data_IF_991553788881
#
_entry.id   IF_991553788881
#
_cell.length_a   1.000
_cell.length_b   1.000
_cell.length_c   1.000
_cell.angle_alpha   90.00
_cell.angle_beta   90.00
_cell.angle_gamma   90.00
#
_symmetry.space_group_name_H-M   'P 1'
#
loop_
_entity.id
_entity.type
_entity.pdbx_description
1 polymer ?
#
# COMPACT_ATOMS: atom_id res chain seq x y z
N UNK A 1 -10.43 43.43 68.66
CA UNK A 1 -9.27 42.74 68.19
C UNK A 1 -8.76 43.37 66.72
N UNK A 2 -7.57 43.60 67.07
CA UNK A 2 -6.68 44.13 65.57
C UNK A 2 -5.54 43.28 65.60
N UNK A 3 -5.25 42.77 63.87
CA UNK A 3 -3.95 42.34 63.38
C UNK A 3 -3.20 43.27 63.18
N UNK A 4 -1.88 42.61 63.73
CA UNK A 4 -0.98 43.84 63.49
C UNK A 4 -0.18 43.19 62.05
N UNK A 5 0.51 44.48 61.53
CA UNK A 5 1.33 44.65 60.26
C UNK A 5 2.57 43.98 60.11
N UNK A 6 3.17 43.18 59.50
CA UNK A 6 4.43 42.50 59.83
C UNK A 6 5.09 43.84 58.49
N UNK A 7 6.62 43.97 59.19
CA UNK A 7 7.51 44.93 58.17
C UNK A 7 8.61 43.89 57.97
N UNK A 8 8.69 44.15 56.45
CA UNK A 8 10.07 43.10 55.78
C UNK A 8 10.81 44.28 55.56
N UNK A 9 12.23 43.86 55.82
CA UNK A 9 13.38 44.59 55.51
C UNK A 9 14.13 44.04 54.62
N UNK A 10 14.58 44.68 53.86
CA UNK A 10 15.44 44.60 52.44
C UNK A 10 16.93 44.04 52.92
N UNK A 11 17.85 42.98 53.13
CA UNK A 11 18.83 42.93 52.89
C UNK A 11 19.53 42.89 51.49
N UNK A 12 20.65 43.90 51.33
CA UNK A 12 21.36 43.76 50.02
C UNK A 12 22.59 42.69 50.08
N UNK A 13 22.80 41.81 49.55
CA UNK A 13 24.24 41.17 50.11
C UNK A 13 24.82 40.81 48.47
N UNK A 14 25.85 41.75 47.94
CA UNK A 14 26.63 41.71 46.52
C UNK A 14 27.38 40.27 46.81
N UNK A 15 27.14 39.95 45.72
CA UNK A 15 27.42 38.59 45.24
C UNK A 15 28.39 38.41 43.47
N UNK A 16 29.82 38.85 43.78
CA UNK A 16 30.49 39.10 42.50
C UNK A 16 30.80 37.45 42.25
N UNK A 17 30.45 37.20 40.98
CA UNK A 17 30.44 35.95 40.46
C UNK A 17 31.42 35.53 39.25
N UNK A 18 32.55 35.29 39.55
CA UNK A 18 33.32 34.84 38.56
C UNK A 18 32.63 33.95 37.29
N UNK A 19 32.83 34.72 36.17
CA UNK A 19 32.70 34.10 34.60
C UNK A 19 33.45 33.64 34.03
N UNK A 20 32.98 32.00 34.24
CA UNK A 20 34.31 31.27 33.79
C UNK A 20 33.31 30.74 31.82
N UNK A 21 34.18 31.22 31.15
CA UNK A 21 33.61 30.96 29.49
C UNK A 21 32.81 29.92 29.00
N UNK A 22 31.75 29.83 28.88
CA UNK A 22 30.46 28.84 28.63
C UNK A 22 31.24 27.94 27.25
N UNK A 23 31.18 26.41 27.15
CA UNK A 23 31.54 25.61 26.49
C UNK A 23 30.62 26.26 24.93
N UNK A 24 31.52 26.51 24.05
CA UNK A 24 30.48 26.90 22.73
C UNK A 24 29.76 25.89 22.48
N UNK A 25 28.54 25.93 22.09
CA UNK A 25 27.19 25.65 21.94
C UNK A 25 27.33 25.03 20.11
N UNK A 26 27.75 23.75 19.85
CA UNK A 26 27.27 23.34 18.61
C UNK A 26 26.74 24.06 17.69
N UNK A 27 27.09 24.58 16.80
CA UNK A 27 26.29 25.63 16.15
C UNK A 27 25.78 24.21 14.98
N UNK A 28 24.44 24.02 15.31
CA UNK A 28 23.65 23.17 13.77
C UNK A 28 24.47 23.84 12.25
N UNK A 29 24.99 22.65 12.45
CA UNK A 29 25.43 22.77 10.67
C UNK A 29 23.73 23.24 9.75
N UNK A 30 23.80 24.15 8.79
CA UNK A 30 23.06 24.46 8.54
C UNK A 30 22.76 23.47 6.55
N UNK A 31 22.45 22.22 7.17
CA UNK A 31 22.40 21.40 5.72
C UNK A 31 20.99 22.55 4.61
N UNK A 32 21.39 23.54 4.13
CA UNK A 32 21.24 24.14 2.94
C UNK A 32 20.97 23.35 2.24
N UNK A 33 19.64 22.52 2.52
CA UNK A 33 18.80 22.24 1.66
C UNK A 33 18.38 23.48 0.22
N UNK A 34 19.43 22.93 -0.61
CA UNK A 34 19.41 23.50 -2.19
C UNK A 34 18.13 23.71 -2.65
N UNK A 35 17.17 25.04 -2.78
CA UNK A 35 16.46 25.32 -3.23
C UNK A 35 16.14 23.65 -4.48
N UNK A 36 15.53 22.98 -4.37
CA UNK A 36 14.80 22.58 -5.37
C UNK A 36 14.44 23.53 -5.73
N UNK A 37 15.18 23.79 -7.53
CA UNK A 37 14.50 24.56 -8.28
C UNK A 37 13.42 23.44 -8.52
N UNK A 38 12.29 24.37 -8.30
CA UNK A 38 10.95 23.73 -9.38
C UNK A 38 11.18 24.13 -10.44
N UNK A 39 12.18 23.43 -11.28
CA UNK A 39 11.87 22.90 -12.40
C UNK A 39 10.74 22.12 -12.61
N UNK A 40 9.48 23.32 -12.56
CA UNK A 40 8.54 23.42 -13.80
C UNK A 40 8.94 22.14 -15.02
N UNK A 41 9.14 20.95 -15.01
CA UNK A 41 8.83 19.99 -15.84
C UNK A 41 7.05 20.99 -16.15
N UNK A 42 7.27 21.19 -17.16
CA UNK A 42 6.79 21.42 -18.39
C UNK A 42 6.58 19.47 -18.36
N UNK A 43 5.58 19.04 -17.99
CA UNK A 43 4.94 17.97 -18.60
C UNK A 43 5.24 17.85 -20.25
N UNK A 44 6.37 17.38 -20.48
CA UNK A 44 6.34 16.79 -21.80
C UNK A 44 4.71 16.12 -22.04
N UNK A 45 4.32 16.71 -23.18
CA UNK A 45 2.54 16.58 -23.62
C UNK A 45 3.41 14.87 -23.93
N UNK A 46 3.00 14.03 -23.31
CA UNK A 46 3.64 12.32 -23.34
C UNK A 46 2.17 12.20 -24.25
N UNK A 47 2.34 12.87 -25.60
CA UNK A 47 1.33 11.82 -26.46
C UNK A 47 1.77 10.35 -26.36
N UNK A 48 1.28 9.75 -25.45
CA UNK A 48 1.53 8.49 -25.47
C UNK A 48 -0.11 8.46 -26.54
N UNK A 49 0.68 8.24 -27.78
CA UNK A 49 -0.28 8.24 -29.20
C UNK A 49 -0.90 6.52 -28.28
N UNK A 50 -2.18 6.55 -28.23
CA UNK A 50 -3.29 5.77 -27.72
C UNK A 50 -2.47 4.88 -28.77
N UNK A 51 -1.34 3.90 -29.44
CA UNK A 51 -1.58 2.78 -30.26
C UNK A 51 -2.32 1.77 -29.73
N UNK A 52 -3.37 1.75 -30.81
CA UNK A 52 -4.20 1.13 -30.93
C UNK A 52 -4.08 -0.48 -30.08
N UNK A 53 -4.01 -0.40 -28.21
CA UNK A 53 -3.78 -2.07 -27.92
C UNK A 53 -4.59 -2.76 -28.40
N UNK A 54 -3.76 -3.75 -29.57
CA UNK A 54 -4.25 -5.20 -29.66
C UNK A 54 -4.03 -5.52 -28.70
N UNK A 55 -5.38 -6.65 -28.46
CA UNK A 55 -5.96 -6.55 -27.66
C UNK A 55 -4.95 -7.77 -27.12
N UNK A 56 -4.09 -7.38 -26.11
CA UNK A 56 -2.70 -8.31 -25.73
C UNK A 56 -3.72 -9.68 -25.02
N UNK A 57 -3.58 -10.49 -25.40
CA UNK A 57 -4.13 -11.87 -25.17
C UNK A 57 -3.43 -12.09 -23.56
N UNK A 58 -3.70 -12.44 -22.63
CA UNK A 58 -3.45 -12.17 -21.16
C UNK A 58 -2.94 -13.18 -20.97
N UNK A 59 -1.57 -13.78 -21.59
CA UNK A 59 -0.91 -14.50 -21.32
C UNK A 59 -0.47 -15.37 -19.94
N UNK A 60 -0.29 -16.63 -19.97
CA UNK A 60 0.03 -17.38 -18.79
C UNK A 60 1.07 -16.34 -17.60
N UNK A 61 1.42 -16.72 -16.72
CA UNK A 61 1.97 -16.74 -15.48
C UNK A 61 3.60 -16.54 -15.80
N UNK A 62 4.04 -17.13 -16.98
CA UNK A 62 5.58 -17.22 -17.42
C UNK A 62 5.51 -15.78 -18.75
N UNK A 63 6.40 -14.70 -18.17
CA UNK A 63 7.51 -14.15 -19.42
C UNK A 63 7.91 -14.92 -20.62
N UNK A 64 7.56 -14.89 -21.76
CA UNK A 64 8.36 -15.77 -22.96
C UNK A 64 8.76 -14.41 -23.74
N UNK A 65 10.08 -14.28 -23.37
CA UNK A 65 10.51 -13.01 -24.06
C UNK A 65 10.73 -13.98 -26.13
N UNK A 66 10.89 -13.09 -26.81
CA UNK A 66 11.72 -13.48 -28.23
C UNK A 66 12.85 -12.23 -28.53
N UNK A 67 13.73 -13.21 -28.42
CA UNK A 67 15.35 -12.98 -28.70
C UNK A 67 15.37 -11.76 -29.17
N UNK A 68 14.49 -12.31 -30.61
CA UNK A 68 14.95 -11.35 -32.15
C UNK A 68 13.81 -10.42 -32.01
N UNK A 69 12.82 -9.74 -31.50
CA UNK A 69 12.65 -8.35 -31.14
C UNK A 69 13.16 -7.86 -30.23
N UNK A 70 13.91 -8.18 -29.07
CA UNK A 70 14.50 -6.92 -28.07
C UNK A 70 15.22 -6.10 -28.96
N UNK A 71 14.67 -4.57 -28.45
CA UNK A 71 15.46 -3.72 -29.05
C UNK A 71 17.01 -3.20 -28.45
N UNK A 72 17.55 -2.61 -29.00
CA UNK A 72 19.11 -2.41 -29.03
C UNK A 72 18.99 -0.82 -28.00
N UNK A 73 19.80 -1.06 -26.62
CA UNK A 73 19.74 0.29 -26.27
C UNK A 73 20.74 1.53 -26.42
N UNK A 74 20.85 1.13 -27.60
CA UNK A 74 21.94 2.44 -28.66
C UNK A 74 20.73 3.02 -28.81
N UNK A 75 19.73 3.79 -28.76
CA UNK A 75 18.23 4.44 -28.80
C UNK A 75 18.63 5.71 -27.36
N UNK A 76 18.94 6.55 -27.67
CA UNK A 76 19.04 8.37 -27.14
C UNK A 76 18.53 8.12 -25.33
N UNK A 77 18.22 7.30 -24.91
CA UNK A 77 17.50 7.93 -24.01
C UNK A 77 18.88 7.52 -22.52
N UNK A 78 18.62 8.43 -21.52
CA UNK A 78 20.08 8.48 -20.66
C UNK A 78 19.17 6.70 -19.58
N UNK A 79 20.13 6.05 -19.61
CA UNK A 79 19.60 4.74 -18.87
C UNK A 79 19.73 5.29 -17.37
N UNK A 80 18.28 4.82 -16.89
CA UNK A 80 18.06 5.25 -15.28
C UNK A 80 19.52 4.70 -14.47
N UNK A 81 19.09 4.68 -12.80
CA UNK A 81 19.84 4.33 -11.74
C UNK A 81 19.82 2.75 -11.73
N UNK A 82 18.45 2.49 -12.18
CA UNK A 82 17.73 1.16 -11.77
C UNK A 82 17.75 0.15 -12.56
N UNK A 83 18.64 0.08 -13.26
CA UNK A 83 19.28 -0.92 -14.53
C UNK A 83 20.53 -1.91 -13.68
N UNK A 84 21.01 -2.82 -14.76
CA UNK A 84 21.95 -4.09 -14.19
C UNK A 84 22.58 -4.92 -16.02
N UNK A 85 23.74 -4.71 -16.05
CA UNK A 85 24.01 -5.43 -17.24
C UNK A 85 24.07 -7.32 -16.92
N UNK A 86 23.63 -7.79 -17.27
CA UNK A 86 23.92 -9.09 -17.10
C UNK A 86 24.81 -9.88 -18.26
N UNK A 87 25.62 -10.32 -18.07
CA UNK A 87 26.63 -10.76 -18.79
C UNK A 87 26.42 -12.00 -19.07
N UNK A 88 26.38 -13.07 -20.57
CA UNK A 88 26.09 -14.28 -20.93
C UNK A 88 25.11 -15.07 -20.06
N UNK A 89 24.39 -14.47 -19.97
CA UNK A 89 23.03 -15.00 -19.39
C UNK A 89 21.86 -15.02 -20.72
N UNK A 90 21.04 -16.18 -20.81
CA UNK A 90 19.81 -15.93 -22.01
C UNK A 90 18.74 -14.96 -21.27
N UNK A 91 17.90 -14.36 -22.38
CA UNK A 91 16.39 -13.61 -22.08
C UNK A 91 15.89 -14.58 -21.16
N UNK A 92 15.33 -15.88 -21.76
CA UNK A 92 14.52 -16.67 -21.11
C UNK A 92 15.00 -17.06 -19.63
N UNK A 93 15.91 -17.21 -19.25
CA UNK A 93 16.78 -17.33 -17.32
C UNK A 93 16.62 -16.13 -16.69
N UNK A 94 16.77 -14.71 -17.22
CA UNK A 94 16.32 -13.63 -16.60
C UNK A 94 14.53 -13.13 -16.49
N UNK A 95 14.25 -13.89 -17.59
CA UNK A 95 13.03 -13.15 -17.66
C UNK A 95 12.46 -14.87 -16.51
N UNK A 96 12.37 -15.69 -16.65
CA UNK A 96 11.84 -16.76 -15.15
C UNK A 96 12.49 -16.55 -13.73
N UNK A 97 13.60 -15.75 -13.71
CA UNK A 97 14.31 -14.87 -12.14
C UNK A 97 13.19 -13.77 -11.97
N UNK A 98 13.12 -13.19 -13.13
CA UNK A 98 12.06 -11.91 -12.32
C UNK A 98 10.90 -12.50 -12.46
N UNK A 99 10.10 -13.28 -12.93
CA UNK A 99 8.34 -13.66 -12.95
C UNK A 99 8.12 -14.35 -11.20
N UNK A 100 9.54 -15.09 -10.91
CA UNK A 100 9.63 -15.91 -9.61
C UNK A 100 9.79 -14.80 -9.12
N UNK A 101 10.59 -13.54 -8.94
CA UNK A 101 10.85 -12.72 -7.67
C UNK A 101 9.36 -12.37 -8.08
N UNK A 102 8.83 -11.53 -8.53
CA UNK A 102 7.47 -10.63 -8.64
C UNK A 102 6.12 -11.38 -7.90
N UNK A 103 6.52 -13.04 -7.97
CA UNK A 103 5.59 -13.82 -7.50
C UNK A 103 5.95 -14.02 -5.90
N UNK A 104 7.13 -14.33 -5.39
CA UNK A 104 7.66 -14.44 -4.15
C UNK A 104 7.61 -12.64 -3.71
N UNK A 105 7.40 -11.79 -4.13
CA UNK A 105 6.73 -10.47 -3.40
C UNK A 105 5.61 -10.12 -3.63
N UNK A 106 4.74 -10.56 -3.84
CA UNK A 106 3.19 -10.48 -4.66
C UNK A 106 2.60 -9.14 -5.15
N UNK A 107 3.97 -9.08 -6.13
CA UNK A 107 3.66 -7.91 -7.19
C UNK A 107 2.87 -8.46 -8.56
N UNK A 108 1.87 -7.72 -8.61
CA UNK A 108 0.83 -8.27 -9.49
C UNK A 108 1.91 -7.75 -10.91
N UNK A 109 2.20 -8.39 -12.02
CA UNK A 109 2.63 -7.85 -13.42
C UNK A 109 1.87 -8.56 -14.59
N UNK A 110 2.08 -7.46 -15.57
CA UNK A 110 1.59 -7.70 -16.97
C UNK A 110 2.53 -8.17 -18.22
N UNK A 111 2.68 -9.12 -18.44
CA UNK A 111 3.45 -9.09 -19.79
C UNK A 111 3.31 -8.95 -20.76
N UNK A 112 4.09 -8.05 -21.80
CA UNK A 112 4.31 -8.05 -23.14
C UNK A 112 5.76 -8.89 -23.83
N UNK A 113 4.94 -10.04 -24.11
CA UNK A 113 6.28 -10.73 -24.61
C UNK A 113 7.04 -10.53 -25.63
N UNK A 114 6.51 -9.27 -27.04
CA UNK A 114 6.93 -8.80 -28.05
C UNK A 114 7.53 -7.85 -27.82
N UNK A 115 7.67 -6.95 -27.10
CA UNK A 115 7.79 -5.98 -26.35
C UNK A 115 9.53 -5.82 -25.32
N UNK A 116 9.14 -7.13 -24.90
CA UNK A 116 10.51 -7.31 -23.78
C UNK A 116 10.22 -6.83 -22.24
N UNK A 117 8.73 -6.37 -22.12
CA UNK A 117 8.76 -5.55 -21.43
C UNK A 117 7.50 -5.85 -19.94
N UNK A 118 7.49 -5.58 -19.34
CA UNK A 118 6.67 -6.10 -17.96
C UNK A 118 6.54 -4.77 -17.14
N UNK A 119 4.63 -4.40 -17.19
CA UNK A 119 4.31 -3.38 -16.21
C UNK A 119 3.61 -3.95 -15.29
N UNK A 120 3.97 -3.71 -13.76
CA UNK A 120 4.08 -4.26 -12.46
C UNK A 120 3.66 -3.64 -11.04
N UNK A 121 2.78 -3.66 -10.48
CA UNK A 121 1.89 -3.02 -9.54
C UNK A 121 1.88 -4.21 -7.93
N UNK A 122 3.15 -2.97 -6.85
CA UNK A 122 3.18 -3.62 -5.71
C UNK A 122 1.47 -3.02 -4.74
N UNK A 123 1.16 -4.24 -3.84
CA UNK A 123 -0.05 -3.60 -3.01
C UNK A 123 0.13 -2.15 -2.69
N UNK A 124 0.49 -1.42 -2.42
CA UNK A 124 1.04 -0.30 -2.39
C UNK A 124 0.70 0.80 -2.94
N UNK A 125 0.38 0.18 -4.62
CA UNK A 125 -0.49 0.73 -6.14
C UNK A 125 1.19 1.63 -6.46
N UNK A 126 2.01 0.97 -6.42
CA UNK A 126 3.26 1.58 -7.01
C UNK A 126 3.41 1.03 -7.83
N UNK A 127 3.60 1.86 -9.27
CA UNK A 127 3.42 0.88 -10.56
C UNK A 127 5.29 1.53 -11.12
N UNK A 128 5.30 0.29 -11.62
CA UNK A 128 6.84 0.71 -12.69
C UNK A 128 6.75 -0.37 -13.80
N UNK A 129 7.74 -0.07 -14.47
CA UNK A 129 7.70 -1.14 -15.97
C UNK A 129 8.88 -1.45 -15.52
N UNK A 130 9.39 -2.70 -15.95
CA UNK A 130 10.51 -3.61 -16.70
C UNK A 130 10.92 -3.51 -17.91
N UNK A 131 12.02 -3.34 -18.64
CA UNK A 131 12.18 -3.44 -20.13
C UNK A 131 13.72 -4.72 -19.90
N UNK A 132 13.71 -5.71 -20.92
CA UNK A 132 14.76 -5.97 -21.27
C UNK A 132 15.36 -5.45 -22.25
N UNK A 133 16.87 -4.92 -22.82
CA UNK A 133 17.03 -4.77 -23.71
C UNK A 133 18.61 -5.27 -24.08
N UNK A 134 18.78 -5.34 -25.67
CA UNK A 134 20.09 -5.54 -25.87
C UNK A 134 21.33 -4.57 -25.59
N UNK A 135 22.15 -5.07 -24.98
CA UNK A 135 23.44 -4.10 -24.41
C UNK A 135 24.80 -4.18 -25.72
N UNK A 136 24.91 -3.33 -26.59
CA UNK A 136 25.77 -3.61 -27.63
C UNK A 136 26.92 -3.40 -26.40
N UNK A 137 28.35 -4.43 -26.60
CA UNK A 137 29.69 -3.96 -26.32
C UNK A 137 30.39 -4.23 -27.64
N UNK A 138 31.26 -4.11 -27.54
CA UNK A 138 32.64 -3.58 -28.67
C UNK A 138 32.90 -5.27 -29.02
N UNK A 139 32.60 -5.99 -27.48
CA UNK A 139 33.17 -7.51 -27.64
C UNK A 139 31.94 -8.34 -28.50
N UNK A 140 31.37 -8.08 -29.05
CA UNK A 140 30.53 -8.75 -29.93
C UNK A 140 29.42 -9.70 -29.25
N UNK A 141 29.69 -9.55 -27.29
CA UNK A 141 28.80 -10.89 -26.32
C UNK A 141 27.31 -10.10 -26.49
N UNK A 142 26.52 -10.92 -26.53
CA UNK A 142 25.19 -10.76 -26.37
C UNK A 142 24.68 -10.50 -24.48
N UNK A 143 25.38 -8.95 -24.26
CA UNK A 143 25.18 -9.06 -23.04
C UNK A 143 23.54 -7.91 -23.34
N UNK A 144 22.96 -8.26 -21.77
CA UNK A 144 21.83 -7.71 -22.01
C UNK A 144 21.49 -6.84 -20.97
N UNK A 145 20.37 -5.55 -20.84
CA UNK A 145 20.55 -4.43 -20.15
C UNK A 145 19.41 -5.01 -19.41
N UNK A 146 19.44 -4.74 -18.21
CA UNK A 146 17.78 -4.83 -17.81
C UNK A 146 16.99 -3.70 -17.04
N UNK A 147 15.89 -3.17 -17.63
CA UNK A 147 15.34 -1.74 -16.43
C UNK A 147 14.51 -1.67 -15.94
N UNK A 148 14.51 -0.78 -15.08
CA UNK A 148 13.70 -1.23 -13.88
C UNK A 148 12.71 0.50 -13.93
N UNK A 149 12.09 0.87 -14.56
CA UNK A 149 11.44 2.48 -14.43
C UNK A 149 10.20 2.64 -13.46
N UNK A 150 10.37 3.86 -12.38
CA UNK A 150 8.69 4.13 -11.86
C UNK A 150 7.95 5.06 -12.85
N UNK A 151 6.73 4.06 -12.61
CA UNK A 151 6.05 5.20 -13.49
C UNK A 151 4.83 6.09 -12.21
N UNK A 152 4.55 5.39 -11.13
CA UNK A 152 3.59 6.12 -9.98
C UNK A 152 4.55 5.86 -8.75
N UNK A 153 3.59 6.01 -7.72
CA UNK A 153 3.51 5.50 -6.24
C UNK A 153 4.22 5.72 -5.44
N UNK A 154 4.89 5.25 -4.55
CA UNK A 154 5.90 5.02 -3.24
C UNK A 154 7.65 5.18 -3.91
N UNK A 155 8.30 6.22 -3.89
CA UNK A 155 9.70 6.00 -4.08
C UNK A 155 10.55 4.99 -3.55
N UNK A 156 10.30 4.85 -1.72
CA UNK A 156 10.83 3.88 -1.43
C UNK A 156 10.45 2.42 -1.72
N UNK A 157 9.29 2.04 -2.03
CA UNK A 157 8.36 0.57 -2.49
C UNK A 157 9.05 0.34 -3.78
N UNK A 158 9.11 1.61 -4.57
CA UNK A 158 9.67 1.25 -5.82
C UNK A 158 11.37 0.74 -6.11
N UNK A 159 11.77 1.25 -5.19
CA UNK A 159 13.17 0.81 -4.78
C UNK A 159 14.21 -0.22 -4.05
N UNK A 160 12.58 -0.44 -3.08
CA UNK A 160 12.77 -1.68 -3.10
C UNK A 160 12.70 -2.74 -3.52
N UNK A 161 11.47 -2.68 -4.82
CA UNK A 161 10.88 -3.47 -5.72
C UNK A 161 11.86 -3.94 -6.57
N UNK A 162 12.67 -2.67 -7.36
CA UNK A 162 13.72 -2.66 -8.25
C UNK A 162 14.84 -3.44 -7.61
N UNK A 163 15.02 -3.03 -6.24
CA UNK A 163 16.53 -3.96 -5.99
C UNK A 163 16.69 -5.30 -5.70
N UNK A 164 14.90 -6.29 -5.57
CA UNK A 164 14.55 -6.60 -5.73
C UNK A 164 14.93 -7.61 -6.82
N UNK A 165 13.86 -7.23 -7.78
CA UNK A 165 14.22 -7.86 -9.28
C UNK A 165 15.48 -7.57 -9.88
N UNK A 166 16.23 -6.52 -9.37
CA UNK A 166 17.54 -7.01 -10.22
C UNK A 166 18.60 -7.44 -9.63
N UNK A 167 18.33 -7.74 -8.29
CA UNK A 167 19.10 -8.86 -7.93
C UNK A 167 19.18 -10.09 -8.33
N UNK A 168 17.72 -10.67 -8.30
CA UNK A 168 17.25 -11.96 -8.48
C UNK A 168 17.65 -12.53 -10.17
N UNK A 169 17.48 -11.30 -11.00
CA UNK A 169 17.72 -11.54 -12.25
C UNK A 169 19.33 -11.08 -12.61
N UNK A 170 20.04 -10.78 -11.88
CA UNK A 170 21.30 -11.71 -11.37
C UNK A 170 22.12 -13.15 -11.22
N UNK A 171 20.88 -13.59 -10.35
CA UNK A 171 21.37 -14.78 -10.00
C UNK A 171 21.60 -14.64 -8.46
N UNK A 172 21.22 -13.46 -7.62
CA UNK A 172 21.66 -13.38 -5.95
C UNK A 172 20.58 -13.52 -5.58
N UNK A 173 20.68 -14.90 -4.84
CA UNK A 173 19.38 -14.76 -3.79
C UNK A 173 19.10 -14.06 -2.76
N UNK A 174 18.20 -13.16 -3.25
CA UNK A 174 17.41 -12.24 -2.34
C UNK A 174 17.23 -13.09 -0.22
N UNK A 175 17.43 -12.92 -0.05
CA UNK A 175 17.44 -13.20 1.43
C UNK A 175 16.77 -11.52 1.96
N UNK A 176 16.21 -10.73 1.56
CA UNK A 176 16.10 -9.50 2.06
C UNK A 176 14.40 -9.57 2.52
N UNK A 177 14.30 -9.78 3.93
CA UNK A 177 13.42 -9.93 4.67
C UNK A 177 12.67 -8.35 3.85
N UNK A 178 11.23 -8.39 3.35
CA UNK A 178 10.64 -7.24 3.10
C UNK A 178 11.12 -6.62 3.92
N UNK A 179 11.02 -5.14 3.85
CA UNK A 179 11.51 -4.28 4.76
C UNK A 179 9.73 -3.67 5.42
N UNK A 180 10.23 -4.19 6.79
CA UNK A 180 9.59 -4.19 7.76
C UNK A 180 9.41 -2.40 7.27
N UNK A 181 7.79 -1.87 7.39
CA UNK A 181 8.36 -0.20 7.01
C UNK A 181 9.09 0.21 8.58
N UNK A 182 9.86 1.11 7.99
CA UNK A 182 11.00 1.44 8.85
C UNK A 182 10.20 1.85 10.02
N UNK A 183 9.96 0.99 10.88
CA UNK A 183 9.57 1.29 12.34
C UNK A 183 10.10 2.96 12.43
N UNK A 184 9.23 4.01 11.83
CA UNK A 184 9.65 4.99 12.44
C UNK A 184 9.58 5.00 13.84
N UNK A 185 10.30 5.52 14.52
CA UNK A 185 10.32 5.03 16.04
C UNK A 185 9.70 6.96 15.86
N UNK A 186 8.65 6.83 16.26
CA UNK A 186 7.83 7.90 16.37
C UNK A 186 8.29 8.04 17.62
N UNK A 187 9.17 9.40 18.08
CA UNK A 187 10.18 9.71 19.06
C UNK A 187 8.62 9.96 19.49
N UNK A 188 8.48 9.40 20.78
CA UNK A 188 7.21 8.88 21.56
C UNK A 188 6.91 10.57 21.62
N UNK A 189 5.94 11.39 21.44
CA UNK A 189 5.70 12.80 21.82
C UNK A 189 4.92 12.16 22.86
N UNK A 190 5.56 13.09 23.80
CA UNK A 190 4.58 12.81 25.42
C UNK A 190 3.74 13.00 25.07
N UNK A 191 2.67 12.17 24.81
CA UNK A 191 1.15 12.12 24.76
C UNK A 191 1.09 12.44 25.90
N UNK A 192 0.36 13.67 26.31
CA UNK A 192 -0.47 13.98 27.72
C UNK A 192 -1.12 12.87 28.30
N UNK A 193 -0.78 12.33 29.11
CA UNK A 193 -1.59 11.18 29.97
C UNK A 193 -2.94 11.32 30.00
N UNK A 194 -4.03 10.87 29.31
CA UNK A 194 -5.40 11.43 29.48
C UNK A 194 -6.21 10.48 28.76
N UNK A 195 -6.52 9.35 29.10
CA UNK A 195 -8.00 8.32 28.40
C UNK A 195 -8.53 9.02 27.50
N UNK A 196 -9.09 10.15 28.11
CA UNK A 196 -10.23 10.92 27.02
C UNK A 196 -9.91 11.80 26.05
N UNK A 197 -8.26 12.40 26.01
CA UNK A 197 -7.67 12.86 24.81
C UNK A 197 -7.23 12.19 23.75
N UNK A 198 -7.33 10.75 23.89
CA UNK A 198 -7.30 9.87 22.67
C UNK A 198 -8.13 9.68 22.02
N UNK A 199 -9.33 9.55 22.96
CA UNK A 199 -10.75 9.40 22.42
C UNK A 199 -10.83 10.35 21.11
N UNK A 200 -10.97 11.57 22.02
CA UNK A 200 -11.02 12.92 21.08
C UNK A 200 -10.31 13.02 20.06
N UNK A 201 -9.08 12.75 20.11
CA UNK A 201 -8.35 12.55 18.60
C UNK A 201 -8.83 11.53 17.65
N UNK A 202 -9.27 9.92 17.90
CA UNK A 202 -9.58 9.63 17.13
C UNK A 202 -10.86 9.74 16.59
N UNK A 203 -11.71 10.23 17.50
CA UNK A 203 -13.31 10.79 17.07
C UNK A 203 -13.25 12.00 15.87
N UNK A 204 -12.49 13.00 16.50
CA UNK A 204 -11.72 14.13 14.94
C UNK A 204 -11.16 13.12 13.60
N UNK A 205 -10.41 12.36 13.81
CA UNK A 205 -10.01 11.40 12.62
C UNK A 205 -11.22 10.93 11.92
N UNK A 206 -11.82 10.70 12.39
CA UNK A 206 -13.37 9.97 11.94
C UNK A 206 -14.10 10.61 11.22
N UNK A 207 -14.21 11.51 11.77
CA UNK A 207 -14.81 12.65 11.28
C UNK A 207 -14.30 13.50 9.86
N UNK A 208 -12.69 13.36 10.17
CA UNK A 208 -12.08 14.52 9.03
C UNK A 208 -12.00 12.95 7.86
N UNK A 209 -12.28 12.02 8.12
CA UNK A 209 -12.15 10.88 7.05
C UNK A 209 -13.64 11.21 6.69
N UNK A 210 -14.66 10.80 6.90
CA UNK A 210 -16.30 11.05 6.84
C UNK A 210 -15.90 12.20 5.70
N UNK A 211 -15.61 13.39 6.19
CA UNK A 211 -15.96 14.97 5.36
C UNK A 211 -14.95 14.41 3.96
N UNK A 212 -13.83 13.53 3.90
CA UNK A 212 -13.25 13.26 2.23
C UNK A 212 -13.83 11.92 2.19
N UNK A 213 -14.34 11.12 2.46
CA UNK A 213 -15.52 10.11 2.06
C UNK A 213 -17.05 10.70 1.19
N UNK A 214 -16.84 11.72 2.14
CA UNK A 214 -18.48 12.49 1.59
C UNK A 214 -18.25 13.74 0.05
N UNK A 215 -17.49 13.17 -0.52
CA UNK A 215 -16.60 14.43 -1.28
C UNK A 215 -16.36 13.63 -2.60
N UNK A 216 -17.46 14.39 -3.53
CA UNK A 216 -17.18 13.78 -5.36
C UNK A 216 -16.04 13.10 -6.04
N UNK A 217 -14.62 13.90 -5.37
CA UNK A 217 -13.97 13.86 -5.79
C UNK A 217 -12.69 12.45 -5.52
N UNK A 218 -12.67 11.57 -6.69
CA UNK A 218 -12.20 10.06 -6.08
C UNK A 218 -10.63 10.42 -5.50
N UNK A 219 -10.08 11.82 -5.84
CA UNK A 219 -8.45 11.43 -5.11
C UNK A 219 -8.75 11.60 -3.68
N UNK A 220 -10.10 12.64 -2.86
CA UNK A 220 -10.02 12.87 -1.65
C UNK A 220 -10.66 11.34 -0.99
N UNK A 221 -11.45 11.05 -1.64
CA UNK A 221 -12.06 9.27 -1.43
C UNK A 221 -10.69 8.20 -1.06
N UNK A 222 -9.95 8.60 -2.57
CA UNK A 222 -8.46 7.55 -1.54
C UNK A 222 -7.60 8.67 -0.90
N UNK A 223 -7.05 9.05 -0.43
CA UNK A 223 -6.84 10.18 0.83
C UNK A 223 -7.57 9.41 2.11
N UNK A 224 -9.06 9.85 2.09
CA UNK A 224 -9.95 9.20 3.24
C UNK A 224 -9.82 7.60 3.80
N UNK A 225 -9.74 6.67 2.01
CA UNK A 225 -9.26 5.00 2.68
C UNK A 225 -8.04 4.75 3.02
N UNK A 226 -7.12 5.89 2.90
CA UNK A 226 -5.47 5.45 3.14
C UNK A 226 -5.52 5.66 4.59
N UNK A 227 -6.01 6.71 5.19
CA UNK A 227 -5.97 7.23 6.56
C UNK A 227 -7.28 6.08 7.54
N UNK A 228 -8.31 5.75 6.45
CA UNK A 228 -8.99 4.41 7.47
C UNK A 228 -8.36 3.02 7.72
N UNK A 229 -7.66 2.95 6.66
CA UNK A 229 -6.73 1.55 6.53
C UNK A 229 -5.60 1.59 7.31
N UNK A 230 -4.94 3.04 7.75
CA UNK A 230 -3.85 2.98 8.63
C UNK A 230 -4.33 3.04 9.93
N UNK A 231 -6.10 3.66 10.10
CA UNK A 231 -6.37 3.27 11.52
C UNK A 231 -6.84 2.30 12.24
N UNK A 232 -7.08 1.91 11.48
CA UNK A 232 -8.05 0.13 11.19
C UNK A 232 -6.78 -0.72 11.32
N UNK A 233 -5.32 -0.62 11.22
CA UNK A 233 -3.93 -1.72 10.73
C UNK A 233 -3.65 -1.90 12.47
N UNK A 234 -3.56 -3.23 13.12
CA UNK A 234 -3.19 -2.74 14.88
C UNK A 234 -1.65 -2.75 14.45
N UNK A 235 -0.75 -2.48 12.98
CA UNK A 235 1.02 -2.29 12.89
C UNK A 235 1.02 -0.81 12.47
N UNK A 236 -0.23 -0.24 12.76
CA UNK A 236 0.02 1.27 12.10
C UNK A 236 -0.62 2.45 13.49
N UNK A 237 -1.71 1.41 14.07
CA UNK A 237 -2.07 2.57 15.26
C UNK A 237 -2.09 1.77 16.81
N UNK A 238 -2.81 2.37 17.68
CA UNK A 238 -2.81 1.76 19.07
C UNK A 238 -3.86 0.49 19.06
N UNK A 239 -4.13 -0.57 19.09
CA UNK A 239 -5.34 -1.99 19.37
C UNK A 239 -6.57 -1.24 19.61
N UNK A 240 -6.75 -0.19 20.77
CA UNK A 240 -7.88 1.04 21.21
C UNK A 240 -8.23 1.76 20.54
N UNK A 241 -7.52 2.21 19.59
CA UNK A 241 -8.00 3.20 18.16
C UNK A 241 -7.91 2.10 17.37
N UNK A 242 -7.97 1.21 16.91
CA UNK A 242 -8.46 -0.06 15.83
C UNK A 242 -9.54 -0.12 16.42
N UNK A 243 -9.75 -0.86 17.27
CA UNK A 243 -11.00 -1.02 17.66
C UNK A 243 -11.82 -0.11 17.65
N UNK A 244 -12.06 1.15 18.30
CA UNK A 244 -12.74 1.83 18.11
C UNK A 244 -13.08 2.41 16.62
N UNK A 245 -12.31 2.09 16.12
CA UNK A 245 -12.67 3.17 14.20
C UNK A 245 -13.51 1.27 13.90
N UNK A 246 -12.67 0.21 13.99
CA UNK A 246 -13.47 -1.15 13.68
C UNK A 246 -14.98 -1.09 14.03
N UNK A 247 -15.19 -0.79 15.04
CA UNK A 247 -16.64 -0.35 15.56
C UNK A 247 -17.33 0.29 15.22
N UNK A 248 -17.20 1.37 14.67
CA UNK A 248 -17.69 2.35 14.23
C UNK A 248 -17.91 1.69 12.61
N UNK A 249 -16.95 1.04 12.32
CA UNK A 249 -17.54 0.25 10.70
C UNK A 249 -19.17 -0.26 10.79
N UNK A 250 -18.99 -1.42 11.82
CA UNK A 250 -19.71 -2.39 12.14
C UNK A 250 -20.92 -1.98 12.97
N UNK A 251 -20.67 -1.77 14.20
CA UNK A 251 -21.60 -1.30 15.01
C UNK A 251 -23.00 -0.34 15.04
N UNK A 252 -22.64 0.86 14.14
CA UNK A 252 -23.22 2.20 14.00
C UNK A 252 -23.58 3.02 15.63
N UNK A 253 -22.57 2.53 16.78
CA UNK A 253 -23.09 2.86 18.06
C UNK A 253 -23.03 4.22 18.47
N UNK A 254 -22.70 5.00 17.44
CA UNK A 254 -22.21 6.50 17.26
C UNK A 254 -23.83 7.08 16.42
N UNK A 255 -24.22 6.31 16.25
CA UNK A 255 -25.38 6.66 14.84
C UNK A 255 -24.98 7.28 13.73
N UNK A 256 -24.31 7.10 13.45
CA UNK A 256 -23.40 7.67 12.32
C UNK A 256 -22.89 6.14 11.47
N UNK A 257 -24.04 5.49 10.90
CA UNK A 257 -23.64 4.24 9.48
C UNK A 257 -22.55 4.60 8.29
N UNK A 258 -22.40 5.96 8.39
CA UNK A 258 -22.21 6.57 7.29
C UNK A 258 -21.02 6.45 6.57
N UNK A 259 -19.49 5.40 7.36
CA UNK A 259 -18.34 5.15 6.94
C UNK A 259 -18.76 3.63 6.26
N UNK A 260 -19.26 2.97 7.46
CA UNK A 260 -19.99 1.53 7.10
C UNK A 260 -20.54 1.42 5.94
N UNK A 261 -21.38 2.63 5.45
CA UNK A 261 -22.37 2.22 4.29
C UNK A 261 -21.74 2.66 3.30
N UNK A 262 -20.62 3.42 3.08
CA UNK A 262 -19.39 4.46 1.95
C UNK A 262 -18.97 3.01 1.65
N UNK A 263 -18.45 2.61 2.35
CA UNK A 263 -17.43 1.09 2.05
C UNK A 263 -17.79 0.22 1.46
N UNK A 264 -19.21 -0.39 2.08
CA UNK A 264 -20.13 -1.30 1.66
C UNK A 264 -20.30 -1.01 -0.47
N UNK A 265 -20.66 0.64 -0.32
CA UNK A 265 -20.77 0.92 -1.82
C UNK A 265 -19.48 0.92 -2.38
N UNK A 266 -18.38 0.95 -2.05
CA UNK A 266 -17.21 0.82 -2.80
C UNK A 266 -16.87 -0.60 -2.96
N UNK A 267 -17.37 -1.51 -2.20
CA UNK A 267 -16.81 -2.51 -2.68
C UNK A 267 -17.73 -2.94 -3.97
N UNK A 268 -19.50 -2.22 -3.77
CA UNK A 268 -20.56 -2.86 -4.70
C UNK A 268 -19.92 -2.15 -6.27
N UNK A 269 -19.49 -1.60 -5.67
CA UNK A 269 -19.22 -0.45 -7.57
C UNK A 269 -18.38 -1.24 -8.41
N UNK A 270 -17.49 -2.34 -7.82
CA UNK A 270 -16.52 -2.54 -8.85
C UNK A 270 -17.01 -3.17 -10.06
N UNK A 271 -18.05 -3.84 -9.75
CA UNK A 271 -19.11 -4.45 -10.85
C UNK A 271 -19.60 -3.56 -12.27
N UNK A 272 -19.67 -2.32 -11.73
CA UNK A 272 -20.39 -1.41 -12.66
C UNK A 272 -19.39 -0.61 -13.55
N UNK A 273 -18.07 -0.83 -13.26
CA UNK A 273 -16.94 -0.12 -14.58
C UNK A 273 -17.36 -0.06 -15.60
N UNK A 274 -17.71 0.96 -16.39
CA UNK A 274 -18.24 0.78 -17.65
C UNK A 274 -16.79 1.14 -18.76
N UNK A 275 -16.99 0.13 -19.95
CA UNK A 275 -15.79 0.30 -20.42
C UNK A 275 -15.53 1.88 -21.25
N UNK A 276 -16.57 2.76 -21.23
CA UNK A 276 -15.84 4.16 -21.84
C UNK A 276 -15.60 4.59 -20.78
N UNK A 277 -15.09 4.41 -19.13
CA UNK A 277 -14.47 5.24 -18.25
C UNK A 277 -12.99 5.60 -18.79
N UNK A 278 -12.25 6.99 -17.83
CA UNK A 278 -10.80 6.86 -18.07
C UNK A 278 -9.92 6.16 -17.50
N UNK A 279 -8.71 6.48 -18.06
CA UNK A 279 -8.04 4.73 -16.67
C UNK A 279 -7.56 5.83 -16.16
N UNK A 280 -7.95 7.24 -15.57
CA UNK A 280 -7.56 7.21 -14.34
C UNK A 280 -8.98 7.29 -12.79
N UNK A 281 -10.00 7.17 -13.74
CA UNK A 281 -11.11 7.30 -12.83
C UNK A 281 -10.67 5.69 -12.23
N UNK A 282 -10.63 4.66 -13.61
CA UNK A 282 -10.65 3.67 -12.98
C UNK A 282 -9.09 3.31 -11.91
N UNK A 283 -8.64 3.87 -12.21
CA UNK A 283 -7.06 3.47 -11.48
C UNK A 283 -7.29 3.92 -9.91
N UNK A 284 -8.50 5.13 -9.67
CA UNK A 284 -8.62 5.23 -8.25
C UNK A 284 -10.00 4.49 -7.94
N UNK A 285 -10.57 4.29 -8.17
CA UNK A 285 -11.68 3.11 -7.79
C UNK A 285 -10.69 1.81 -7.61
N UNK A 286 -9.85 1.11 -8.45
CA UNK A 286 -9.17 0.28 -8.45
C UNK A 286 -8.60 0.56 -6.71
N UNK A 287 -8.29 1.32 -6.32
CA UNK A 287 -7.05 1.74 -5.42
C UNK A 287 -8.10 1.77 -4.38
N UNK A 288 -9.54 2.83 -4.46
CA UNK A 288 -10.68 2.83 -3.04
C UNK A 288 -11.13 0.90 -2.84
N UNK A 289 -11.71 0.45 -3.86
CA UNK A 289 -11.67 -1.03 -3.88
C UNK A 289 -10.73 -1.75 -3.00
N UNK A 290 -9.03 -1.81 -3.19
CA UNK A 290 -8.31 -2.54 -2.58
C UNK A 290 -8.28 -1.83 -1.24
N UNK A 291 -8.33 -0.52 -0.74
CA UNK A 291 -7.83 0.10 0.19
C UNK A 291 -9.07 -0.35 1.40
N UNK A 292 -10.73 -0.66 0.50
CA UNK A 292 -11.95 -0.97 1.33
C UNK A 292 -11.26 -2.32 1.74
N UNK A 293 -11.56 -3.47 1.05
CA UNK A 293 -11.52 -4.66 1.38
C UNK A 293 -9.86 -5.06 2.61
N UNK A 294 -8.95 -3.50 2.40
CA UNK A 294 -7.92 -3.82 3.44
C UNK A 294 -8.77 -3.36 4.70
N UNK A 295 -9.13 -2.54 4.80
CA UNK A 295 -10.61 -1.80 6.50
C UNK A 295 -10.83 -3.02 6.74
N UNK A 296 -11.84 -3.77 5.74
CA UNK A 296 -12.59 -5.08 6.32
C UNK A 296 -11.80 -5.89 6.93
N UNK A 297 -10.82 -6.54 6.22
CA UNK A 297 -9.38 -7.09 6.54
C UNK A 297 -9.54 -7.16 8.12
N UNK A 298 -8.52 -5.60 8.38
CA UNK A 298 -8.52 -5.11 9.48
C UNK A 298 -9.52 -5.30 10.50
N UNK A 299 -10.26 -4.79 10.18
CA UNK A 299 -11.46 -4.37 11.28
C UNK A 299 -12.25 -5.81 12.12
N UNK A 300 -12.42 -6.62 10.96
CA UNK A 300 -12.92 -7.98 11.26
C UNK A 300 -11.80 -8.20 12.51
N UNK A 301 -10.19 -8.91 11.95
CA UNK A 301 -9.42 -9.19 12.14
C UNK A 301 -9.38 -8.48 14.08
N UNK A 302 -9.86 -7.28 14.14
CA UNK A 302 -9.70 -6.37 15.22
C UNK A 302 -10.81 -7.06 16.34
N UNK A 303 -12.13 -7.15 15.59
CA UNK A 303 -13.37 -7.41 16.31
C UNK A 303 -13.21 -8.73 16.98
N UNK A 304 -12.58 -9.83 16.04
CA UNK A 304 -12.63 -11.20 16.15
C UNK A 304 -11.47 -11.40 17.42
N UNK A 305 -10.97 -10.22 17.90
CA UNK A 305 -9.52 -10.64 19.16
C UNK A 305 -10.41 -10.17 20.45
N UNK A 306 -11.74 -9.51 20.07
CA UNK A 306 -12.54 -8.72 21.36
C UNK A 306 -13.33 -9.80 22.08
N UNK A 307 -13.42 -10.60 22.96
CA UNK A 307 -13.82 -11.45 23.84
C UNK A 307 -15.28 -11.06 24.54
N UNK A 308 -16.26 -9.58 24.09
CA UNK A 308 -17.04 -9.29 24.42
C UNK A 308 -17.66 -8.45 23.24
N UNK A 309 -17.16 -8.38 21.75
CA UNK A 309 -18.05 -7.88 20.58
C UNK A 309 -19.24 -8.37 20.76
N UNK A 310 -20.23 -8.03 20.34
CA UNK A 310 -21.26 -8.69 20.53
C UNK A 310 -21.36 -9.70 19.14
N UNK A 311 -21.33 -10.51 19.28
CA UNK A 311 -21.01 -11.76 18.15
C UNK A 311 -21.84 -11.00 16.94
N UNK A 312 -21.01 -10.99 16.21
CA UNK A 312 -21.83 -9.93 14.93
C UNK A 312 -23.13 -10.46 14.56
N UNK A 313 -24.36 -9.85 15.16
CA UNK A 313 -26.16 -10.55 15.05
C UNK A 313 -26.08 -10.78 13.55
N UNK A 314 -26.68 -11.42 13.10
CA UNK A 314 -26.66 -11.78 11.49
C UNK A 314 -26.86 -10.91 10.90
N UNK A 315 -26.17 -9.46 10.48
CA UNK A 315 -26.32 -8.80 9.50
C UNK A 315 -27.03 -9.52 8.49
N UNK A 316 -27.95 -9.54 7.60
CA UNK A 316 -27.96 -10.09 6.56
C UNK A 316 -27.36 -9.32 5.53
N UNK A 317 -26.64 -8.44 5.91
CA UNK A 317 -25.30 -8.23 4.89
C UNK A 317 -23.87 -8.79 4.53
N UNK A 318 -23.51 -9.39 5.91
CA UNK A 318 -22.20 -10.05 5.75
C UNK A 318 -22.57 -11.44 5.38
N UNK A 319 -23.77 -12.34 5.35
CA UNK A 319 -24.04 -13.58 4.97
C UNK A 319 -24.84 -13.39 3.46
N UNK A 320 -25.30 -12.86 3.42
CA UNK A 320 -25.57 -12.53 1.92
C UNK A 320 -25.18 -11.56 0.70
N UNK A 321 -24.61 -10.44 1.29
CA UNK A 321 -23.72 -9.94 0.37
C UNK A 321 -21.86 -9.83 0.61
N UNK A 322 -21.59 -9.51 1.69
CA UNK A 322 -20.27 -9.71 1.50
C UNK A 322 -19.59 -10.92 1.58
N UNK A 323 -20.29 -11.81 2.09
CA UNK A 323 -19.58 -13.41 1.82
C UNK A 323 -19.36 -13.92 0.15
N UNK A 324 -20.77 -13.84 -0.31
CA UNK A 324 -20.57 -14.21 -1.90
C UNK A 324 -19.52 -13.22 -2.64
N UNK A 325 -19.05 -12.10 -2.44
CA UNK A 325 -18.47 -11.20 -2.93
C UNK A 325 -17.24 -10.90 -2.72
N UNK A 326 -16.65 -11.95 -1.54
CA UNK A 326 -15.11 -12.01 -0.97
C UNK A 326 -14.38 -13.37 -1.83
N UNK A 327 -15.54 -14.41 -2.24
CA UNK A 327 -15.86 -15.26 -2.82
C UNK A 327 -15.38 -15.63 -3.82
N UNK A 328 -16.43 -14.56 -4.83
CA UNK A 328 -16.30 -14.16 -5.94
C UNK A 328 -14.78 -13.54 -6.29
N UNK A 329 -14.12 -12.55 -5.55
CA UNK A 329 -13.22 -11.78 -5.41
C UNK A 329 -11.47 -12.76 -5.33
N UNK A 330 -11.95 -14.17 -4.55
CA UNK A 330 -10.70 -14.82 -4.33
C UNK A 330 -10.99 -15.65 -5.18
N UNK A 331 -11.71 -15.91 -6.32
CA UNK A 331 -11.48 -16.54 -7.26
C UNK A 331 -11.38 -15.91 -8.50
N UNK A 332 -12.08 -14.79 -9.21
CA UNK A 332 -11.59 -14.09 -9.73
C UNK A 332 -10.49 -12.22 -9.55
N UNK A 333 -9.99 -12.49 -8.91
CA UNK A 333 -8.98 -11.80 -8.47
C UNK A 333 -8.09 -11.56 -9.37
N UNK A 334 -8.07 -10.53 -10.51
CA UNK A 334 -6.60 -10.41 -11.40
C UNK A 334 -5.31 -10.19 -10.80
N UNK A 335 -5.27 -9.59 -9.01
CA UNK A 335 -4.45 -9.12 -8.70
C UNK A 335 -3.87 -9.84 -7.26
N UNK A 336 -3.00 -10.79 -7.18
CA UNK A 336 -3.09 -11.89 -5.99
C UNK A 336 -3.08 -10.74 -4.55
N UNK A 337 -3.05 -9.84 -4.20
CA UNK A 337 -3.02 -9.04 -2.91
C UNK A 337 -4.28 -8.91 -3.24
N UNK A 338 -5.75 -8.31 -3.57
CA UNK A 338 -7.10 -8.48 -3.45
C UNK A 338 -7.42 -9.78 -3.13
N UNK A 339 -7.04 -10.78 -3.91
CA UNK A 339 -7.50 -12.32 -3.43
C UNK A 339 -6.94 -12.69 -1.83
N UNK A 340 -5.78 -11.77 -2.12
CA UNK A 340 -5.27 -12.28 -0.41
C UNK A 340 -5.82 -11.03 0.64
N UNK A 341 -6.47 -10.06 0.89
CA UNK A 341 -6.97 -9.52 1.48
C UNK A 341 -8.35 -9.80 1.67
N UNK A 342 -9.24 -10.35 0.62
CA UNK A 342 -10.38 -10.72 0.53
C UNK A 342 -10.38 -12.09 1.05
N UNK A 343 -9.62 -12.94 0.96
CA UNK A 343 -9.24 -14.03 1.99
C UNK A 343 -9.03 -14.09 3.21
N UNK A 344 -8.19 -12.52 3.60
CA UNK A 344 -7.99 -12.49 5.15
C UNK A 344 -9.78 -12.11 5.83
N UNK A 345 -10.52 -11.34 4.86
CA UNK A 345 -11.76 -10.96 5.50
C UNK A 345 -12.85 -12.47 6.08
N UNK A 346 -12.51 -13.06 4.62
CA UNK A 346 -13.77 -14.68 4.36
C UNK A 346 -12.89 -15.33 6.03
N UNK A 347 -11.51 -15.46 6.34
CA UNK A 347 -10.86 -16.37 7.36
C UNK A 347 -11.55 -15.29 8.97
N UNK A 348 -11.73 -13.89 8.66
CA UNK A 348 -11.99 -13.50 10.01
C UNK A 348 -13.55 -13.54 9.81
N UNK A 349 -13.90 -13.69 9.11
CA UNK A 349 -15.98 -13.68 8.94
C UNK A 349 -16.61 -14.99 9.25
N UNK A 350 -15.84 -16.40 9.08
CA UNK A 350 -16.05 -17.57 9.38
C UNK A 350 -15.71 -17.72 10.81
N UNK A 351 -14.69 -17.11 11.55
CA UNK A 351 -13.66 -17.21 12.34
C UNK A 351 -15.30 -16.69 13.56
N UNK A 352 -15.66 -15.66 13.02
CA UNK A 352 -16.43 -14.68 14.13
C UNK A 352 -18.11 -15.22 13.61
N UNK A 353 -18.53 -15.72 12.89
CA UNK A 353 -20.10 -16.28 12.91
C UNK A 353 -20.05 -17.62 12.40
N UNK A 354 -21.23 -18.11 13.38
CA UNK A 354 -21.32 -19.45 13.06
C UNK A 354 -22.45 -19.70 11.18
N UNK A 355 -23.16 -18.43 11.46
CA UNK A 355 -24.22 -18.32 10.22
C UNK A 355 -23.00 -18.44 9.15
N UNK A 356 -22.64 -17.23 9.33
CA UNK A 356 -21.27 -17.08 7.88
C UNK A 356 -20.15 -18.33 7.78
N UNK A 357 -19.75 -19.20 8.88
CA UNK A 357 -19.53 -20.79 8.38
C UNK A 357 -20.45 -21.70 7.84
N UNK A 358 -21.27 -21.57 8.50
CA UNK A 358 -22.79 -22.39 8.02
C UNK A 358 -22.60 -22.32 6.24
N UNK A 359 -22.96 -20.89 6.13
CA UNK A 359 -23.35 -20.61 4.45
C UNK A 359 -21.63 -20.32 3.52
N UNK A 360 -20.28 -20.16 3.78
CA UNK A 360 -19.26 -20.47 3.75
C UNK A 360 -18.93 -22.36 3.09
N UNK A 361 -19.77 -22.62 4.18
CA UNK A 361 -19.61 -24.24 3.32
C UNK A 361 -20.61 -24.41 2.30
N UNK A 362 -21.97 -23.68 2.46
CA UNK A 362 -22.83 -24.61 1.37
C UNK A 362 -22.29 -23.95 0.24
N UNK A 363 -21.80 -22.68 0.57
CA UNK A 363 -21.07 -22.08 -1.50
C UNK A 363 -19.81 -22.60 -1.76
N UNK A 364 -19.15 -23.50 -0.92
CA UNK A 364 -18.03 -24.24 -1.66
C UNK A 364 -17.03 -23.25 -1.33
N UNK A 365 -16.49 -22.83 0.07
CA UNK A 365 -15.53 -22.00 -0.18
C UNK A 365 -13.92 -23.27 0.11
N UNK A 366 -14.20 -24.29 1.08
CA UNK A 366 -13.29 -25.36 0.96
C UNK A 366 -12.87 -25.98 -0.19
N UNK A 367 -13.54 -26.20 -1.40
CA UNK A 367 -13.09 -26.57 -2.69
C UNK A 367 -12.60 -25.51 -3.40
N UNK A 368 -13.03 -24.00 -3.30
CA UNK A 368 -12.35 -22.59 -3.93
C UNK A 368 -10.57 -22.56 -3.17
N UNK A 369 -10.33 -22.80 -1.99
CA UNK A 369 -9.25 -22.48 -1.20
C UNK A 369 -8.75 -24.06 -1.50
N UNK A 370 -9.21 -24.99 -1.47
CA UNK A 370 -8.09 -26.08 -1.78
C UNK A 370 -7.30 -25.99 -3.47
N UNK A 371 -8.34 -25.90 -4.25
CA UNK A 371 -7.86 -25.60 -5.72
C UNK A 371 -6.40 -23.85 -5.97
N UNK A 372 -6.94 -23.01 -4.82
CA UNK A 372 -5.92 -22.26 -5.22
C UNK A 372 -5.18 -22.21 -4.19
N UNK A 373 -4.72 -23.42 -3.27
CA UNK A 373 -3.22 -23.56 -2.84
C UNK A 373 -2.78 -24.68 -3.76
N UNK A 374 -3.46 -25.97 -4.69
CA UNK A 374 -2.99 -26.97 -5.80
C UNK A 374 -2.48 -25.60 -6.67
N UNK A 375 -2.92 -24.29 -7.09
CA UNK A 375 -2.69 -23.66 -7.74
C UNK A 375 -1.31 -22.75 -8.02
N UNK A 376 -1.25 -22.41 -6.93
CA UNK A 376 -0.02 -21.35 -5.86
C UNK A 376 -0.78 -20.12 -6.59
N UNK A 377 -1.98 -19.81 -6.54
CA UNK A 377 -2.52 -18.84 -6.52
C UNK A 377 -2.74 -17.65 -5.30
N UNK A 378 -2.86 -18.33 -3.93
CA UNK A 378 -2.62 -18.34 -2.71
C UNK A 378 -1.81 -18.87 -1.95
#
# INVERSE_FOLDING_TARGET
MQKPKATTTEMKDDAKISTSPRPLKPQPRSIMLRPVLSIQRENPKYNISQSEKTKAEKSTHKWNINVQTLEDSSTIFPIERTHVILKNISASVVADRVTVCLEENSIFATFYDDEAMAVAETEDHTRFEIRLLKHQTEDKKDNLLLEVQRKSGSTITFHWAARSILKSAQGIAVKETVPRPLAVSLIPLPLPEGKYREQIAVSKEIENIESLLQKDRLDANVLGMESLRSLTSLLSTSAKNAEIISRSIFYNEEGNPMIGNKLKSFMQTRHHIKDDECDTQRNFERIIYSHALAVFANSLETISTIRDAPVMEPDTWLSEELLPLLLREIQCAERPHDAFKAARCLHALVGASVDCRVEAFNTGVLSTTFDMTKNGTC
#
